data_IF_345351524250
#
_entry.id   IF_345351524250
#
_cell.length_a   1.000
_cell.length_b   1.000
_cell.length_c   1.000
_cell.angle_alpha   90.00
_cell.angle_beta   90.00
_cell.angle_gamma   90.00
#
_symmetry.space_group_name_H-M   'P 1'
#
loop_
_entity.id
_entity.type
_entity.pdbx_description
1 polymer ?
#
# COMPACT_ATOMS: atom_id res chain seq x y z
N UNK A 1 49.52 49.63 9.17
CA UNK A 1 49.00 50.34 10.00
C UNK A 1 47.84 50.92 8.91
N UNK A 2 46.42 50.30 8.88
CA UNK A 2 44.92 50.80 9.45
C UNK A 2 44.25 50.11 8.68
N UNK A 3 42.95 49.39 9.23
CA UNK A 3 42.33 48.61 9.25
C UNK A 3 41.48 49.24 7.99
N UNK A 4 39.92 48.41 7.51
CA UNK A 4 38.99 48.70 7.05
C UNK A 4 38.47 47.35 6.52
N UNK A 5 37.44 46.98 7.85
CA UNK A 5 36.53 45.73 8.31
C UNK A 5 35.18 46.42 7.37
N UNK A 6 34.95 45.69 6.59
CA UNK A 6 33.24 45.56 6.42
C UNK A 6 32.51 44.49 6.65
N UNK A 7 31.62 44.28 7.60
CA UNK A 7 30.80 43.35 7.84
C UNK A 7 29.35 43.39 6.87
N UNK A 8 29.41 41.76 6.53
CA UNK A 8 27.70 41.99 5.61
C UNK A 8 27.93 40.43 6.59
N UNK A 9 26.17 40.66 7.08
CA UNK A 9 25.46 39.93 7.62
C UNK A 9 24.86 38.73 6.96
N UNK A 10 24.44 37.34 7.35
CA UNK A 10 23.58 36.17 7.22
C UNK A 10 22.99 36.03 6.14
N UNK A 11 23.52 34.70 5.72
CA UNK A 11 22.10 34.06 5.01
C UNK A 11 22.29 32.38 5.51
N UNK A 12 21.58 32.19 6.65
CA UNK A 12 21.38 30.89 6.91
C UNK A 12 20.30 30.12 6.15
N UNK A 13 20.73 29.80 4.97
CA UNK A 13 20.00 29.01 3.96
C UNK A 13 19.00 27.80 5.27
N UNK A 14 18.41 28.30 6.17
CA UNK A 14 16.75 27.16 6.44
C UNK A 14 16.25 26.36 5.14
N UNK A 15 17.00 25.38 4.99
CA UNK A 15 16.38 24.30 4.59
C UNK A 15 15.27 23.98 5.10
N UNK A 16 14.23 24.06 5.57
CA UNK A 16 12.97 23.73 5.53
C UNK A 16 12.74 22.39 4.65
N UNK A 17 12.77 21.40 4.49
CA UNK A 17 12.23 19.94 4.62
C UNK A 17 11.34 20.32 5.08
N UNK A 18 10.08 20.29 3.36
CA UNK A 18 8.78 20.20 3.97
C UNK A 18 8.25 18.79 4.24
N UNK A 19 8.23 18.92 5.99
CA UNK A 19 7.77 17.52 5.91
C UNK A 19 6.06 17.07 5.69
N UNK A 20 6.22 16.71 4.51
CA UNK A 20 4.63 16.02 4.01
C UNK A 20 3.67 15.71 5.13
N UNK A 21 3.06 16.18 5.87
CA UNK A 21 2.26 16.03 7.10
C UNK A 21 1.71 14.40 6.55
N UNK A 22 1.89 13.42 7.21
CA UNK A 22 1.37 11.63 6.60
C UNK A 22 -0.29 11.76 6.97
N UNK A 23 -0.79 12.06 5.88
CA UNK A 23 -2.37 11.77 6.19
C UNK A 23 -2.90 10.80 7.20
N UNK A 24 -4.16 11.44 7.94
CA UNK A 24 -4.63 10.23 9.28
C UNK A 24 -5.77 9.98 8.68
N UNK A 25 -6.26 8.46 8.62
CA UNK A 25 -7.28 7.92 8.29
C UNK A 25 -8.08 7.38 9.57
N UNK A 26 -9.22 7.87 9.47
CA UNK A 26 -10.15 7.20 11.03
C UNK A 26 -10.24 5.87 11.28
N UNK A 27 -10.03 4.89 10.25
CA UNK A 27 -10.26 3.43 9.87
C UNK A 27 -9.17 2.41 10.84
N UNK A 28 -9.28 1.83 10.73
CA UNK A 28 -8.11 0.41 11.30
C UNK A 28 -8.01 0.00 9.72
N UNK A 29 -6.94 -0.62 9.83
CA UNK A 29 -6.44 -1.59 8.73
C UNK A 29 -7.89 -2.79 8.46
N UNK A 30 -7.99 -3.23 9.48
CA UNK A 30 -9.03 -4.53 9.18
C UNK A 30 -10.95 -3.49 8.75
N UNK A 31 -10.96 -3.15 9.20
CA UNK A 31 -12.39 -1.56 8.89
C UNK A 31 -11.73 -1.79 6.90
N UNK A 32 -10.37 -1.59 6.81
CA UNK A 32 -10.39 -1.16 5.67
C UNK A 32 -10.37 -2.25 4.67
N UNK A 33 -9.53 -3.26 5.41
CA UNK A 33 -9.68 -4.59 4.50
C UNK A 33 -11.37 -4.79 3.98
N UNK A 34 -12.01 -5.31 5.07
CA UNK A 34 -13.17 -5.57 5.04
C UNK A 34 -14.13 -4.58 4.23
N UNK A 35 -13.80 -3.08 4.08
CA UNK A 35 -14.48 -2.31 3.28
C UNK A 35 -14.06 -2.79 1.56
N UNK A 36 -12.65 -2.79 1.35
CA UNK A 36 -12.52 -3.39 0.35
C UNK A 36 -12.66 -4.30 -0.71
N UNK A 37 -12.71 -5.43 0.61
CA UNK A 37 -13.15 -6.89 -0.06
C UNK A 37 -14.42 -6.87 -0.75
N UNK A 38 -15.46 -5.96 -0.73
CA UNK A 38 -16.74 -5.94 -1.05
C UNK A 38 -16.92 -4.85 -2.20
N UNK A 39 -15.75 -4.12 -2.33
CA UNK A 39 -16.00 -2.85 -3.13
C UNK A 39 -15.36 -3.27 -5.43
N UNK A 40 -15.24 -4.91 -5.35
CA UNK A 40 -15.09 -5.17 -6.59
C UNK A 40 -16.17 -4.52 -7.57
N UNK A 41 -15.93 -4.43 -8.91
CA UNK A 41 -14.79 -3.60 -9.40
C UNK A 41 -13.80 -2.60 -8.64
N UNK A 42 -12.85 -2.69 -8.37
CA UNK A 42 -12.19 -1.30 -8.10
C UNK A 42 -11.95 -0.45 -8.88
N UNK A 43 -12.07 1.14 -8.56
CA UNK A 43 -11.59 2.04 -9.16
C UNK A 43 -10.77 3.48 -8.32
N UNK A 44 -10.30 4.34 -8.70
CA UNK A 44 -9.89 5.05 -8.41
C UNK A 44 -10.58 5.96 -7.44
N UNK A 45 -11.68 6.69 -7.91
CA UNK A 45 -12.59 6.97 -6.99
C UNK A 45 -13.28 6.45 -5.68
N UNK A 46 -13.46 5.22 -5.77
CA UNK A 46 -13.72 4.07 -4.71
C UNK A 46 -12.52 4.44 -3.87
N UNK A 47 -11.53 3.86 -3.81
CA UNK A 47 -10.38 4.13 -2.84
C UNK A 47 -10.24 5.62 -2.05
N UNK A 48 -10.00 6.07 -3.20
CA UNK A 48 -9.56 7.90 -2.56
C UNK A 48 -10.71 8.21 -1.83
N UNK A 49 -12.36 7.82 -2.19
CA UNK A 49 -12.99 8.18 -1.22
C UNK A 49 -13.45 7.75 0.03
N UNK A 50 -12.73 6.09 0.24
CA UNK A 50 -12.14 5.34 1.44
C UNK A 50 -11.54 6.11 2.39
N UNK A 51 -10.11 6.55 1.84
CA UNK A 51 -8.84 6.86 2.28
C UNK A 51 -8.72 7.55 2.19
N UNK A 52 -7.66 8.72 2.47
CA UNK A 52 -7.63 10.24 2.07
C UNK A 52 -6.63 10.43 1.38
N UNK A 53 -5.86 9.25 0.43
CA UNK A 53 -4.91 9.32 -0.46
C UNK A 53 -5.45 10.23 -1.60
N UNK A 54 -4.33 10.52 -2.19
CA UNK A 54 -4.74 10.58 -3.62
C UNK A 54 -3.72 9.74 -4.57
N UNK A 55 -4.49 9.17 -5.71
CA UNK A 55 -4.18 7.91 -6.55
C UNK A 55 -2.92 8.69 -7.85
N UNK A 56 -2.21 8.74 -7.79
CA UNK A 56 -1.08 9.06 -9.35
C UNK A 56 -0.66 7.82 -10.08
N UNK A 57 -0.88 8.08 -11.38
CA UNK A 57 -0.95 7.27 -12.64
C UNK A 57 0.79 7.13 -12.53
N UNK A 58 1.34 6.06 -12.44
CA UNK A 58 2.77 5.90 -12.58
C UNK A 58 3.05 5.24 -14.16
N UNK A 59 3.44 5.76 -15.03
CA UNK A 59 4.14 4.96 -16.28
C UNK A 59 4.97 4.38 -15.86
N UNK A 60 5.76 4.78 -15.18
CA UNK A 60 7.24 4.37 -14.45
C UNK A 60 7.20 2.46 -13.44
N UNK A 61 6.20 2.50 -13.01
CA UNK A 61 5.61 1.07 -12.58
C UNK A 61 5.60 0.34 -13.12
N UNK A 62 5.94 -0.11 -14.60
CA UNK A 62 5.02 -1.07 -15.32
C UNK A 62 3.44 -0.88 -15.73
N UNK A 63 2.93 0.39 -16.00
CA UNK A 63 1.84 0.31 -16.36
C UNK A 63 2.06 0.32 -18.12
N UNK A 64 1.19 -0.01 -18.80
CA UNK A 64 1.48 -0.31 -19.97
C UNK A 64 -0.20 -0.07 -21.18
N UNK A 65 -0.03 -0.17 -22.51
CA UNK A 65 -1.20 0.20 -23.26
C UNK A 65 -2.56 -0.61 -22.65
N UNK A 66 -2.43 -1.71 -21.53
CA UNK A 66 -3.66 -2.83 -21.30
C UNK A 66 -3.79 -2.02 -20.05
N UNK A 67 -3.26 -1.63 -18.90
CA UNK A 67 -3.16 -1.26 -17.77
C UNK A 67 -3.28 0.10 -17.21
N UNK A 68 -3.47 0.40 -16.47
CA UNK A 68 -3.18 1.71 -16.03
C UNK A 68 -3.14 1.59 -14.13
N UNK A 69 -1.78 1.48 -14.04
CA UNK A 69 -1.54 1.12 -12.50
C UNK A 69 -1.16 2.93 -11.83
N UNK A 70 -1.80 2.85 -10.42
CA UNK A 70 -1.71 3.90 -9.91
C UNK A 70 -1.21 3.68 -8.07
N UNK A 71 -0.36 4.71 -7.84
CA UNK A 71 0.16 4.48 -6.62
C UNK A 71 -0.22 5.43 -5.77
N UNK A 72 -0.20 5.62 -4.47
CA UNK A 72 -0.40 6.50 -3.20
C UNK A 72 0.77 7.40 -2.31
N UNK A 73 0.69 8.07 -1.99
CA UNK A 73 1.64 8.56 -0.87
C UNK A 73 1.14 7.61 0.80
N UNK A 74 2.05 7.59 2.04
CA UNK A 74 1.43 7.09 2.88
C UNK A 74 0.22 7.58 3.22
N UNK A 75 -0.62 6.59 4.44
CA UNK A 75 -1.66 7.37 5.30
C UNK A 75 -1.68 6.43 6.81
N UNK A 76 -1.57 7.23 7.49
CA UNK A 76 -1.77 6.46 8.85
C UNK A 76 -3.02 6.37 9.33
N UNK A 77 -3.06 5.00 10.16
CA UNK A 77 -4.84 4.23 10.17
C UNK A 77 -4.86 4.41 11.67
N UNK A 78 -6.02 4.20 12.30
CA UNK A 78 -6.85 4.65 13.68
C UNK A 78 -6.22 3.41 14.76
N UNK A 79 -5.52 2.62 14.14
CA UNK A 79 -4.69 1.53 14.87
C UNK A 79 -2.88 1.74 14.88
N UNK A 80 -2.71 2.50 14.26
CA UNK A 80 -1.06 3.05 14.25
C UNK A 80 -0.56 1.92 13.38
N UNK A 81 -1.65 1.19 12.38
CA UNK A 81 -0.30 0.59 11.16
C UNK A 81 -0.64 1.73 10.10
N UNK A 82 0.59 2.07 8.92
CA UNK A 82 0.43 2.64 7.70
C UNK A 82 0.46 1.86 6.85
N UNK A 83 -0.97 2.30 5.55
CA UNK A 83 -0.70 1.75 3.90
C UNK A 83 0.59 2.83 3.81
N UNK A 84 1.73 2.10 3.37
CA UNK A 84 2.67 2.90 3.19
C UNK A 84 2.83 2.98 1.10
N UNK A 85 2.00 2.26 0.85
CA UNK A 85 1.45 2.27 -0.73
C UNK A 85 0.49 1.61 -1.01
N UNK A 86 -0.93 2.25 -2.04
CA UNK A 86 -1.07 1.24 -2.62
C UNK A 86 -0.79 0.92 -4.25
N UNK A 87 -1.22 -0.01 -4.75
CA UNK A 87 -0.58 -0.30 -6.15
C UNK A 87 -2.14 -0.73 -6.33
N UNK A 88 -2.92 0.28 -7.43
CA UNK A 88 -4.22 -0.28 -7.99
C UNK A 88 -3.59 -0.42 -9.40
N UNK A 89 -4.22 -1.33 -9.71
CA UNK A 89 -4.03 -1.48 -11.66
C UNK A 89 -5.25 -2.01 -12.22
N UNK A 90 -6.06 -1.28 -13.06
CA UNK A 90 -7.30 -1.37 -13.72
C UNK A 90 -7.06 -1.29 -15.33
N UNK A 91 -7.68 -1.45 -15.66
CA UNK A 91 -7.51 -2.21 -17.52
C UNK A 91 -8.25 -0.51 -18.18
N UNK A 92 -6.99 -0.35 -19.32
CA UNK A 92 -7.75 1.05 -19.97
C UNK A 92 -8.88 0.66 -20.42
N UNK A 93 -9.24 -0.09 -21.03
CA UNK A 93 -10.29 -0.53 -21.55
C UNK A 93 -11.03 -1.97 -21.71
N UNK A 94 -12.30 -2.00 -21.89
CA UNK A 94 -13.29 -2.90 -21.14
C UNK A 94 -13.29 -3.41 -19.65
N UNK A 95 -14.40 -4.29 -20.01
CA UNK A 95 -14.25 -4.93 -18.30
C UNK A 95 -13.06 -5.66 -17.64
N UNK A 96 -12.86 -5.09 -16.22
CA UNK A 96 -11.80 -5.82 -15.58
C UNK A 96 -12.32 -5.15 -14.30
N UNK A 97 -12.06 -7.14 -12.76
CA UNK A 97 -12.43 -6.14 -11.44
C UNK A 97 -11.32 -5.17 -10.95
N UNK A 98 -10.24 -5.04 -11.43
CA UNK A 98 -9.26 -4.98 -11.12
C UNK A 98 -8.27 -5.49 -9.92
N UNK A 99 -6.86 -5.02 -9.76
CA UNK A 99 -6.20 -5.50 -8.69
C UNK A 99 -5.49 -4.13 -7.59
N UNK A 100 -5.19 -4.86 -6.64
CA UNK A 100 -5.41 -3.99 -5.38
C UNK A 100 -4.03 -4.64 -4.65
N UNK A 101 -3.02 -3.69 -4.25
CA UNK A 101 -2.32 -4.22 -3.16
C UNK A 101 -1.75 -2.96 -2.20
N UNK A 102 -2.20 -3.38 -0.98
CA UNK A 102 -1.57 -2.67 0.33
C UNK A 102 0.04 -2.73 0.91
N UNK A 103 0.59 -1.88 0.95
CA UNK A 103 2.04 -2.06 1.26
C UNK A 103 1.68 -1.65 2.77
N UNK A 104 2.59 -2.25 4.02
CA UNK A 104 2.13 -2.39 4.90
C UNK A 104 3.11 -1.67 5.82
N UNK A 105 2.93 -1.13 6.90
CA UNK A 105 3.80 -0.79 7.72
C UNK A 105 3.40 -0.29 9.23
N UNK A 106 4.04 0.40 10.39
CA UNK A 106 3.87 0.83 11.67
C UNK A 106 3.44 -0.15 12.40
N UNK A 107 2.69 -0.20 13.30
CA UNK A 107 2.28 -1.17 13.99
C UNK A 107 2.22 -2.68 13.55
N UNK A 108 2.85 -3.32 14.09
CA UNK A 108 3.16 -5.16 13.22
C UNK A 108 1.58 -5.45 13.60
N UNK A 109 1.25 -6.29 12.67
CA UNK A 109 0.31 -7.40 12.24
C UNK A 109 0.82 -8.32 12.48
N UNK A 110 0.64 -9.46 13.25
CA UNK A 110 1.55 -10.50 13.24
C UNK A 110 0.35 -11.62 12.73
N UNK A 111 0.88 -12.91 11.96
CA UNK A 111 0.16 -13.65 11.46
C UNK A 111 -1.33 -14.51 12.44
N UNK A 112 -0.90 -14.69 13.95
CA UNK A 112 -1.83 -14.59 14.53
C UNK A 112 -3.22 -14.37 14.16
N UNK A 113 -2.96 -12.92 14.16
CA UNK A 113 -3.71 -11.78 14.03
C UNK A 113 -4.52 -11.85 13.03
N UNK A 114 -4.20 -12.29 11.63
CA UNK A 114 -4.39 -12.46 10.26
C UNK A 114 -5.70 -13.81 10.48
N UNK A 115 -5.32 -14.99 11.25
CA UNK A 115 -5.66 -15.88 11.08
C UNK A 115 -6.93 -15.87 12.01
N UNK A 116 -7.37 -14.65 13.25
CA UNK A 116 -8.06 -14.64 13.99
C UNK A 116 -9.38 -13.73 13.22
N UNK A 117 -9.30 -13.21 11.76
CA UNK A 117 -9.79 -12.38 10.89
C UNK A 117 -10.00 -13.30 9.87
N UNK A 118 -9.65 -14.27 8.98
CA UNK A 118 -9.57 -15.12 7.77
C UNK A 118 -9.95 -16.58 8.29
N UNK A 119 -9.34 -16.78 9.42
CA UNK A 119 -9.63 -18.29 9.54
C UNK A 119 -8.08 -19.02 8.91
N UNK A 120 -8.50 -20.26 8.31
CA UNK A 120 -7.95 -20.84 7.58
C UNK A 120 -7.02 -20.65 6.66
N UNK A 121 -5.71 -19.98 6.45
CA UNK A 121 -4.79 -19.46 5.34
C UNK A 121 -3.91 -20.67 4.71
N UNK A 122 -3.80 -20.64 3.59
CA UNK A 122 -2.87 -21.48 2.93
C UNK A 122 -1.80 -20.45 1.62
N UNK A 123 -0.62 -21.58 2.58
CA UNK A 123 0.34 -21.00 1.99
C UNK A 123 0.19 -20.88 0.49
N UNK A 124 0.72 -19.92 -0.44
CA UNK A 124 0.57 -20.15 -1.84
C UNK A 124 1.86 -19.18 -2.51
N UNK A 125 2.72 -19.06 -1.41
CA UNK A 125 4.08 -18.21 -2.34
C UNK A 125 5.51 -18.62 -1.10
N UNK A 126 6.18 -19.09 -1.68
CA UNK A 126 7.42 -18.95 -0.26
C UNK A 126 8.31 -18.04 -1.40
N UNK A 127 8.96 -17.15 -0.52
CA UNK A 127 10.62 -16.75 -0.77
C UNK A 127 11.65 -17.81 -1.36
N UNK A 128 12.57 -17.09 -2.69
CA UNK A 128 13.22 -18.03 -3.54
C UNK A 128 15.11 -18.23 -3.23
N UNK A 129 14.79 -16.71 -2.13
CA UNK A 129 16.10 -16.21 -1.43
C UNK A 129 17.02 -15.21 -2.53
N UNK A 130 16.15 -14.32 -3.36
CA UNK A 130 17.02 -13.96 -4.44
C UNK A 130 16.54 -11.86 -3.52
N UNK A 131 15.89 -12.10 -2.64
CA UNK A 131 15.53 -11.01 -2.19
C UNK A 131 14.79 -11.03 -0.80
N UNK A 132 15.48 -9.82 -0.15
CA UNK A 132 14.64 -9.95 1.59
C UNK A 132 13.31 -9.15 1.18
N UNK A 133 12.95 -8.73 0.16
CA UNK A 133 11.78 -8.40 -0.08
C UNK A 133 10.35 -9.09 -0.53
N UNK A 134 11.21 -10.29 -1.10
CA UNK A 134 10.42 -11.75 -1.37
C UNK A 134 9.05 -12.10 0.37
N UNK A 135 8.34 -12.80 -0.16
CA UNK A 135 7.44 -12.95 1.09
C UNK A 135 6.82 -14.05 1.19
N UNK A 136 6.61 -14.75 2.47
CA UNK A 136 6.01 -16.04 2.37
C UNK A 136 4.26 -15.37 2.46
N UNK A 137 3.30 -16.44 1.32
CA UNK A 137 1.65 -15.70 0.92
C UNK A 137 0.86 -16.29 1.46
N UNK A 138 0.23 -15.96 2.51
CA UNK A 138 -0.81 -16.83 2.93
C UNK A 138 -2.12 -15.82 2.72
N UNK A 139 -2.83 -16.74 2.20
CA UNK A 139 -4.37 -17.05 1.13
C UNK A 139 -5.83 -17.57 1.75
N UNK A 140 -6.49 -16.36 2.09
CA UNK A 140 -8.05 -16.70 1.77
C UNK A 140 -8.95 -16.91 0.54
N UNK A 141 -9.34 -17.70 0.49
CA UNK A 141 -10.96 -18.05 -0.94
C UNK A 141 -12.19 -17.70 -0.52
N UNK A 142 -12.05 -16.50 -0.84
CA UNK A 142 -13.21 -16.07 -1.04
C UNK A 142 -13.96 -16.35 -2.31
N UNK A 143 -15.61 -15.96 -1.85
CA UNK A 143 -16.47 -16.07 -3.25
C UNK A 143 -16.37 -15.04 -4.04
N UNK A 144 -15.97 -14.05 -3.66
CA UNK A 144 -15.67 -12.89 -4.71
C UNK A 144 -14.11 -12.92 -5.44
N UNK A 145 -13.42 -13.82 -4.53
CA UNK A 145 -11.62 -13.77 -5.05
C UNK A 145 -10.85 -14.62 -4.49
N UNK A 146 -9.66 -13.99 -4.28
CA UNK A 146 -8.43 -14.55 -3.33
C UNK A 146 -7.90 -12.91 -2.65
N UNK A 147 -8.05 -13.45 -1.22
CA UNK A 147 -7.23 -12.07 -0.51
C UNK A 147 -6.01 -12.86 0.09
N UNK A 148 -4.65 -12.45 0.03
CA UNK A 148 -3.39 -13.07 0.27
C UNK A 148 -2.90 -11.80 1.47
N UNK A 149 -1.39 -12.15 2.53
CA UNK A 149 -0.96 -11.65 3.21
C UNK A 149 0.06 -12.23 3.42
N UNK A 150 0.92 -11.06 3.06
CA UNK A 150 2.05 -11.31 2.71
C UNK A 150 3.16 -10.93 4.02
N UNK A 151 4.27 -11.40 3.96
CA UNK A 151 5.28 -12.03 4.91
C UNK A 151 6.59 -11.63 4.75
N UNK A 152 7.44 -10.64 4.49
CA UNK A 152 8.53 -10.14 3.74
C UNK A 152 9.85 -10.76 4.63
N UNK A 153 10.87 -11.82 4.08
CA UNK A 153 11.78 -12.16 4.64
C UNK A 153 12.31 -11.32 5.17
N UNK A 154 12.47 -10.33 4.97
CA UNK A 154 13.25 -8.85 6.35
C UNK A 154 12.75 -8.88 7.37
N UNK A 155 11.48 -8.80 7.25
CA UNK A 155 10.82 -8.87 8.67
C UNK A 155 9.57 -10.10 8.99
N UNK A 156 9.76 -11.01 8.86
CA UNK A 156 8.82 -12.31 8.97
C UNK A 156 7.90 -12.60 10.01
N UNK A 157 7.52 -11.88 10.78
CA UNK A 157 6.80 -12.01 11.86
C UNK A 157 6.01 -10.39 11.81
N UNK A 158 6.17 -10.17 10.80
CA UNK A 158 4.99 -8.33 10.70
C UNK A 158 4.45 -8.55 8.92
N UNK A 159 3.47 -8.69 9.10
CA UNK A 159 2.13 -8.08 7.62
C UNK A 159 2.73 -7.12 7.04
N UNK A 160 3.46 -7.42 5.96
CA UNK A 160 4.20 -6.30 4.41
C UNK A 160 3.35 -6.16 3.75
N UNK A 161 2.20 -7.05 3.24
CA UNK A 161 1.24 -7.12 2.32
C UNK A 161 0.19 -7.23 2.35
N UNK A 162 -0.83 -6.54 1.72
CA UNK A 162 -2.44 -6.87 1.60
C UNK A 162 -2.72 -7.01 0.02
N UNK A 163 -2.99 -7.93 -0.59
CA UNK A 163 -3.29 -8.05 -1.78
C UNK A 163 -4.99 -8.86 -2.00
N UNK A 164 -5.52 -7.54 -3.07
CA UNK A 164 -6.76 -8.11 -3.45
C UNK A 164 -6.60 -8.77 -4.80
N UNK A 165 -7.16 -10.44 -5.04
CA UNK A 165 -7.06 -10.64 -6.22
C UNK A 165 -8.85 -11.14 -6.71
N UNK A 166 -9.85 -9.90 -7.16
CA UNK A 166 -11.18 -10.55 -7.24
C UNK A 166 -10.67 -11.56 -8.40
N UNK A 167 -12.21 -12.60 -8.96
CA UNK A 167 -12.17 -13.09 -9.60
C UNK A 167 -12.58 -12.33 -11.15
N UNK A 168 -11.53 -12.63 -12.17
CA UNK A 168 -12.42 -12.22 -13.53
C UNK A 168 -13.76 -13.12 -13.88
N UNK A 169 -14.75 -11.79 -13.76
CA UNK A 169 -16.00 -12.72 -14.60
C UNK A 169 -16.31 -12.46 -15.80
N UNK A 170 -15.99 -13.52 -16.82
CA UNK A 170 -15.50 -13.92 -17.81
C UNK A 170 -14.86 -14.52 -18.90
N UNK A 171 -15.20 -15.88 -18.46
CA UNK A 171 -14.63 -16.74 -20.08
C UNK A 171 -15.97 -17.02 -20.76
#
# INVERSE_FOLDING_TARGET
MSLAAWLIAWGGANAQTEEKSMKHSPLSLWQVVAVLTEQSPYTKAKIEGLLPVTLVETNNAGGNEIFQFFKSDPVLLNDGSVILNIDLRIKRQGSHPGFLVLELGGTCVPLEEVRSHYGDLQITDIPRGHSLDEETSYTAYLPWGKLSFGFAERNPDCLASVVFNPKTTGR
#
